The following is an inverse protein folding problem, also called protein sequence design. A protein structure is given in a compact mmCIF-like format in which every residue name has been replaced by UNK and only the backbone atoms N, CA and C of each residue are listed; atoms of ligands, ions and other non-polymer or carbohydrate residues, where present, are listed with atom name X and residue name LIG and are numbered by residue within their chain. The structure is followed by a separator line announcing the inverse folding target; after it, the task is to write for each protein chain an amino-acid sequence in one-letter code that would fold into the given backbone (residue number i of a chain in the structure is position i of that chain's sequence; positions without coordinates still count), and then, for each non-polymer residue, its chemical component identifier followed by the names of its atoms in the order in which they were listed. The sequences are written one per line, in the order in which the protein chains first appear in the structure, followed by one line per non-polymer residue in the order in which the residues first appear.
data_IF_318559066803
#
_entry.id   IF_318559066803
#
_cell.length_a   1.000
_cell.length_b   1.000
_cell.length_c   1.000
_cell.angle_alpha   90.00
_cell.angle_beta   90.00
_cell.angle_gamma   90.00
#
_symmetry.space_group_name_H-M   'P 1'
#
loop_
_entity.id
_entity.type
_entity.pdbx_description
1 polymer ?
#
# COMPACT_ATOMS: atom_id res chain seq x y z
N UNK A 1 -27.99 -8.34 7.86
CA UNK A 1 -26.82 -7.30 7.33
C UNK A 1 -26.11 -8.45 7.32
N UNK A 2 -24.77 -7.80 5.87
CA UNK A 2 -23.74 -8.70 5.88
C UNK A 2 -22.81 -8.05 6.76
N UNK A 3 -21.32 -8.50 7.28
CA UNK A 3 -20.29 -8.25 8.34
C UNK A 3 -20.26 -6.93 7.81
N UNK A 4 -19.74 -6.04 8.79
CA UNK A 4 -19.00 -4.34 8.55
C UNK A 4 -17.60 -4.67 7.64
N UNK A 5 -17.63 -5.83 6.77
CA UNK A 5 -16.29 -6.13 6.16
C UNK A 5 -16.40 -5.11 5.09
N UNK A 6 -15.52 -4.81 4.47
CA UNK A 6 -15.13 -3.73 3.23
C UNK A 6 -15.00 -4.31 1.93
N UNK A 7 -16.25 -4.48 0.99
CA UNK A 7 -15.48 -5.38 0.06
C UNK A 7 -15.26 -4.57 -1.34
N UNK A 8 -14.63 -5.17 -2.02
CA UNK A 8 -14.31 -4.50 -3.43
C UNK A 8 -14.98 -5.95 -4.60
N UNK A 9 -16.13 -4.50 -5.11
CA UNK A 9 -16.98 -5.11 -6.49
C UNK A 9 -16.25 -4.66 -7.66
N UNK A 10 -15.96 -6.17 -8.65
CA UNK A 10 -15.53 -6.02 -10.14
C UNK A 10 -16.78 -6.27 -11.15
N UNK A 11 -16.17 -5.05 -12.39
CA UNK A 11 -17.40 -5.95 -13.09
C UNK A 11 -16.65 -5.19 -14.29
N UNK A 12 -16.93 -6.04 -15.63
CA UNK A 12 -16.40 -6.18 -16.77
C UNK A 12 -17.75 -5.40 -17.37
N UNK A 13 -17.08 -4.70 -18.40
CA UNK A 13 -18.05 -3.46 -19.32
C UNK A 13 -17.35 -3.35 -20.77
N UNK A 14 -18.23 -3.87 -21.73
CA UNK A 14 -17.89 -3.45 -23.31
C UNK A 14 -17.90 -2.65 -23.80
N UNK A 15 -16.60 -1.75 -24.25
CA UNK A 15 -16.53 -0.78 -24.65
C UNK A 15 -16.81 -0.24 -26.35
N UNK A 16 -17.01 -1.32 -27.18
CA UNK A 16 -17.03 -1.95 -28.46
C UNK A 16 -18.06 -1.77 -28.84
N UNK A 17 -19.13 -2.17 -28.02
CA UNK A 17 -21.09 -2.26 -27.74
C UNK A 17 -22.01 -2.19 -26.42
N UNK A 18 -22.08 -0.66 -26.37
CA UNK A 18 -22.84 -0.28 -24.97
C UNK A 18 -23.43 -1.51 -24.85
N UNK A 19 -23.98 -2.31 -23.34
CA UNK A 19 -24.75 -2.64 -22.69
C UNK A 19 -24.89 -4.44 -22.91
N UNK A 20 -23.84 -5.21 -23.52
CA UNK A 20 -23.86 -6.28 -23.58
C UNK A 20 -23.27 -7.50 -22.49
N UNK A 21 -22.73 -7.06 -21.98
CA UNK A 21 -22.08 -7.77 -20.88
C UNK A 21 -23.42 -7.94 -20.10
N UNK A 22 -23.89 -9.35 -19.54
CA UNK A 22 -24.96 -9.77 -18.70
C UNK A 22 -24.61 -10.22 -17.64
N UNK A 23 -25.30 -9.67 -16.49
CA UNK A 23 -25.25 -10.57 -15.29
C UNK A 23 -24.70 -12.06 -15.24
N UNK A 24 -25.22 -12.66 -15.71
CA UNK A 24 -24.38 -14.28 -16.57
C UNK A 24 -23.39 -14.38 -16.81
N UNK A 25 -23.27 -13.15 -18.21
CA UNK A 25 -22.06 -13.12 -18.63
C UNK A 25 -20.84 -12.66 -17.54
N UNK A 26 -20.77 -11.63 -16.82
CA UNK A 26 -20.14 -10.98 -15.27
C UNK A 26 -19.98 -12.15 -14.43
N UNK A 27 -20.78 -13.30 -14.25
CA UNK A 27 -20.73 -13.80 -13.08
C UNK A 27 -19.90 -15.09 -13.85
N UNK A 28 -19.98 -15.61 -14.79
CA UNK A 28 -18.69 -16.21 -15.77
C UNK A 28 -17.49 -15.73 -15.64
N UNK A 29 -16.75 -14.33 -16.68
CA UNK A 29 -15.97 -13.66 -16.11
C UNK A 29 -14.90 -13.91 -14.87
N UNK A 30 -15.57 -13.50 -13.80
CA UNK A 30 -15.28 -13.33 -12.23
C UNK A 30 -15.21 -14.43 -11.93
N UNK A 31 -16.06 -15.88 -12.15
CA UNK A 31 -15.53 -17.25 -11.67
C UNK A 31 -14.12 -17.71 -12.08
N UNK A 32 -14.22 -17.24 -13.68
CA UNK A 32 -12.90 -17.33 -14.34
C UNK A 32 -11.83 -16.50 -13.61
N UNK A 33 -12.02 -15.26 -13.48
CA UNK A 33 -10.87 -14.67 -13.01
C UNK A 33 -10.63 -15.02 -11.04
N UNK A 34 -11.27 -15.22 -10.79
CA UNK A 34 -11.35 -16.20 -9.41
C UNK A 34 -10.34 -17.28 -9.37
N UNK A 35 -10.75 -18.32 -10.46
CA UNK A 35 -10.25 -19.28 -10.52
C UNK A 35 -8.31 -19.22 -10.81
N UNK A 36 -8.47 -17.91 -11.64
CA UNK A 36 -6.87 -17.97 -11.86
C UNK A 36 -6.04 -17.11 -11.09
N UNK A 37 -6.52 -16.57 -10.03
CA UNK A 37 -6.20 -15.80 -8.99
C UNK A 37 -5.87 -17.36 -7.96
N UNK A 38 -6.74 -18.11 -7.86
CA UNK A 38 -6.19 -19.14 -7.02
C UNK A 38 -5.14 -19.90 -7.48
N UNK A 39 -5.33 -20.38 -9.04
CA UNK A 39 -4.28 -20.99 -9.44
C UNK A 39 -3.02 -20.63 -9.19
N UNK A 40 -2.68 -18.72 -9.40
CA UNK A 40 -1.73 -18.18 -9.42
C UNK A 40 -1.10 -18.72 -7.78
N UNK A 41 -1.99 -18.09 -6.71
CA UNK A 41 -1.52 -18.33 -5.72
C UNK A 41 -1.30 -19.60 -5.07
N UNK A 42 -1.73 -20.74 -5.72
CA UNK A 42 -1.74 -22.12 -5.13
C UNK A 42 -0.26 -22.51 -6.02
N UNK A 43 0.15 -22.21 -7.40
CA UNK A 43 1.43 -21.94 -8.41
C UNK A 43 2.53 -21.49 -7.46
N UNK A 44 2.34 -20.14 -7.17
CA UNK A 44 3.44 -19.27 -5.97
C UNK A 44 3.52 -20.42 -4.86
N UNK A 45 2.58 -20.81 -3.91
CA UNK A 45 3.24 -21.65 -3.09
C UNK A 45 3.92 -22.96 -3.35
N UNK A 46 3.50 -23.20 -4.16
CA UNK A 46 4.34 -24.84 -4.95
C UNK A 46 5.76 -24.34 -5.61
N UNK A 47 5.96 -23.05 -5.99
CA UNK A 47 6.95 -22.57 -6.54
C UNK A 47 8.00 -22.53 -5.37
N UNK A 48 7.27 -21.57 -4.32
CA UNK A 48 8.07 -21.44 -3.10
C UNK A 48 8.67 -22.55 -2.59
N UNK A 49 8.18 -23.57 -1.87
CA UNK A 49 8.42 -25.35 -1.59
C UNK A 49 9.14 -25.86 -2.20
N UNK A 50 8.85 -25.98 -3.99
CA UNK A 50 10.12 -26.35 -4.55
C UNK A 50 11.50 -25.58 -4.07
N UNK A 51 11.73 -24.17 -4.59
CA UNK A 51 12.43 -23.07 -4.10
C UNK A 51 13.68 -24.05 -3.08
N UNK A 52 12.88 -23.71 -1.64
CA UNK A 52 13.39 -24.31 -0.68
C UNK A 52 13.65 -25.72 -0.51
N UNK A 53 13.05 -26.46 -1.36
CA UNK A 53 13.37 -28.41 -0.67
C UNK A 53 14.97 -28.16 -2.07
N UNK A 54 14.94 -27.68 -3.00
CA UNK A 54 16.04 -26.86 -3.73
C UNK A 54 17.20 -26.42 -3.49
N UNK A 55 16.96 -25.50 -2.02
CA UNK A 55 17.93 -24.78 -1.68
C UNK A 55 18.31 -23.26 -2.69
N UNK A 56 17.41 -23.08 -3.59
CA UNK A 56 17.29 -22.19 -4.48
C UNK A 56 16.88 -20.73 -3.65
N UNK A 57 17.41 -19.65 -3.12
CA UNK A 57 17.14 -18.61 -2.63
C UNK A 57 16.07 -17.59 -4.01
N UNK A 58 15.04 -17.34 -3.64
CA UNK A 58 14.39 -16.49 -4.96
C UNK A 58 14.04 -15.37 -4.05
N UNK A 59 13.87 -13.98 -4.29
CA UNK A 59 13.80 -12.87 -4.16
C UNK A 59 12.51 -12.39 -3.06
N UNK A 60 12.94 -12.09 -2.00
CA UNK A 60 11.84 -11.82 -1.45
C UNK A 60 11.03 -10.23 -1.48
N UNK A 61 10.27 -9.73 -2.02
CA UNK A 61 9.36 -8.85 -1.57
C UNK A 61 9.58 -8.34 -0.15
N UNK A 62 10.27 -7.08 0.14
CA UNK A 62 9.89 -6.66 1.13
C UNK A 62 8.67 -5.73 1.93
N UNK A 63 8.04 -5.89 2.41
CA UNK A 63 7.02 -4.93 2.91
C UNK A 63 7.08 -3.85 4.08
N UNK A 64 7.52 -2.82 3.59
CA UNK A 64 7.69 -1.61 4.18
C UNK A 64 6.59 -1.16 5.28
N UNK A 65 5.11 -1.19 4.70
CA UNK A 65 3.98 -0.57 4.88
C UNK A 65 2.87 -1.62 4.11
N UNK A 66 1.62 -1.39 4.90
CA UNK A 66 0.50 -2.16 4.72
C UNK A 66 -0.25 -0.47 4.10
N UNK A 67 -1.38 -0.50 3.24
CA UNK A 67 -2.37 0.27 2.90
C UNK A 67 -3.02 1.37 4.29
N UNK A 68 -3.16 0.29 5.98
CA UNK A 68 -3.34 1.24 6.98
C UNK A 68 -2.47 0.39 8.36
N UNK A 69 -1.44 0.34 7.80
CA UNK A 69 -0.77 -0.12 8.20
C UNK A 69 1.03 0.35 8.49
N UNK A 70 1.36 0.48 9.40
CA UNK A 70 3.27 1.80 9.08
C UNK A 70 3.53 1.34 10.23
N UNK A 71 4.22 0.32 10.15
CA UNK A 71 5.30 -0.53 11.47
C UNK A 71 6.43 0.58 11.50
N UNK A 72 6.66 0.33 13.43
CA UNK A 72 7.94 0.45 13.46
C UNK A 72 9.51 0.27 12.70
N UNK A 73 9.83 0.28 11.94
CA UNK A 73 11.20 -0.08 11.29
C UNK A 73 12.93 -0.28 12.31
N UNK A 74 13.17 -1.29 12.29
CA UNK A 74 14.18 -1.26 13.33
C UNK A 74 15.40 -1.86 12.86
N UNK A 75 15.63 -1.62 10.94
CA UNK A 75 16.97 -2.15 10.60
C UNK A 75 16.75 -0.44 9.51
N UNK A 76 17.93 -0.42 8.92
CA UNK A 76 18.35 1.40 8.15
C UNK A 76 17.28 0.88 6.85
N UNK A 77 17.20 0.27 6.12
CA UNK A 77 15.93 0.29 5.07
C UNK A 77 14.67 0.59 5.21
N UNK A 78 14.04 0.03 6.11
CA UNK A 78 12.92 0.27 6.49
C UNK A 78 12.70 1.83 7.38
N UNK A 79 13.65 2.04 8.41
CA UNK A 79 13.97 3.28 8.99
C UNK A 79 13.99 4.55 7.68
N UNK A 80 15.01 4.34 6.41
CA UNK A 80 14.54 5.17 5.98
C UNK A 80 13.26 5.12 4.69
N UNK A 81 12.79 4.01 4.50
CA UNK A 81 11.29 3.69 3.43
C UNK A 81 9.97 4.99 4.47
N UNK A 82 10.50 4.87 5.83
CA UNK A 82 9.59 5.18 6.76
C UNK A 82 9.76 6.91 6.80
N UNK A 83 11.00 7.00 7.19
CA UNK A 83 11.27 8.76 6.74
C UNK A 83 11.30 9.36 5.21
N UNK A 84 11.40 8.47 4.59
CA UNK A 84 10.53 8.81 2.78
C UNK A 84 9.33 9.11 2.82
N UNK A 85 7.94 8.39 3.20
CA UNK A 85 6.82 8.37 3.32
C UNK A 85 6.50 9.68 4.54
N UNK A 86 6.80 9.94 5.61
CA UNK A 86 6.96 11.62 6.35
C UNK A 86 7.42 12.52 5.30
N UNK A 87 8.58 12.28 4.94
CA UNK A 87 9.24 13.33 4.28
C UNK A 87 7.88 13.78 3.00
N UNK A 88 7.41 13.03 2.45
CA UNK A 88 5.91 13.54 1.51
C UNK A 88 5.16 13.65 2.03
N UNK A 89 4.55 13.38 3.03
CA UNK A 89 3.92 14.06 3.90
C UNK A 89 4.21 15.46 3.94
N UNK A 90 5.39 15.60 4.44
CA UNK A 90 5.68 17.35 4.89
C UNK A 90 6.09 18.12 3.55
N UNK A 91 6.35 17.35 2.80
CA UNK A 91 7.01 18.13 1.27
C UNK A 91 5.64 18.45 0.53
N UNK A 92 4.88 17.50 0.67
CA UNK A 92 4.00 18.17 0.38
C UNK A 92 2.68 18.81 0.23
N UNK A 93 2.91 19.61 1.71
CA UNK A 93 2.14 20.37 2.87
C UNK A 93 1.03 19.53 2.78
N UNK A 94 1.12 18.24 3.54
CA UNK A 94 -0.13 17.18 4.20
C UNK A 94 -1.15 17.01 3.07
N UNK A 95 -0.77 17.23 1.59
CA UNK A 95 -1.78 16.77 0.92
C UNK A 95 -1.72 15.19 0.18
N UNK A 96 -0.55 14.53 0.57
CA UNK A 96 0.00 13.49 0.36
C UNK A 96 0.27 12.54 1.35
N UNK A 97 0.63 11.02 1.60
CA UNK A 97 1.33 10.07 1.85
C UNK A 97 1.51 9.00 1.71
N UNK A 98 2.79 8.54 1.11
CA UNK A 98 2.26 6.94 0.41
C UNK A 98 2.11 6.14 1.99
N UNK A 99 1.61 5.19 1.31
CA UNK A 99 1.33 3.64 2.06
C UNK A 99 1.52 2.28 1.27
N UNK A 100 1.60 1.12 1.56
CA UNK A 100 1.29 -0.22 1.04
C UNK A 100 2.71 -0.14 0.25
N UNK A 101 3.94 0.61 0.99
CA UNK A 101 5.09 1.05 0.16
C UNK A 101 6.17 -0.99 0.06
N UNK A 102 6.42 -1.23 -1.17
CA UNK A 102 6.99 -2.50 -0.95
C UNK A 102 7.82 -2.60 -2.04
N UNK A 103 9.16 -3.47 -1.75
CA UNK A 103 10.26 -3.57 -3.04
C UNK A 103 10.60 -4.42 -2.64
N UNK A 104 11.80 -4.97 -3.96
CA UNK A 104 12.97 -5.88 -4.13
C UNK A 104 14.04 -5.60 -4.22
N UNK A 105 14.97 -5.95 -3.16
CA UNK A 105 16.51 -6.07 -3.60
C UNK A 105 16.92 -6.15 -5.20
N UNK A 106 17.70 -5.59 -5.61
CA UNK A 106 18.59 -5.35 -6.87
C UNK A 106 19.36 -4.17 -7.38
N UNK A 107 20.10 -4.70 -7.92
CA UNK A 107 21.34 -4.25 -8.63
C UNK A 107 21.31 -3.28 -9.82
N UNK A 108 21.01 -1.84 -9.42
CA UNK A 108 20.54 -1.09 -10.67
C UNK A 108 21.78 -0.21 -11.30
N UNK A 109 22.34 0.10 -12.59
CA UNK A 109 23.29 0.82 -12.77
C UNK A 109 24.77 0.30 -12.01
N UNK A 110 25.09 -0.87 -11.15
CA UNK A 110 26.04 -1.43 -10.81
C UNK A 110 26.05 -1.29 -8.90
N UNK A 111 24.92 -0.65 -8.54
CA UNK A 111 24.67 -0.32 -7.51
C UNK A 111 23.89 -1.14 -6.67
N UNK A 112 23.83 -1.82 -5.59
CA UNK A 112 22.96 -2.82 -4.91
C UNK A 112 21.58 -1.76 -3.99
N UNK A 113 20.36 -1.75 -4.28
CA UNK A 113 19.78 -1.09 -3.83
C UNK A 113 18.46 -1.77 -3.37
N UNK A 114 17.29 -1.12 -3.06
CA UNK A 114 15.82 -1.82 -3.21
C UNK A 114 15.14 -0.71 -3.89
N UNK A 115 13.94 -1.64 -4.87
CA UNK A 115 13.53 -0.97 -6.26
C UNK A 115 12.02 -0.98 -5.77
N UNK A 116 11.45 0.34 -5.22
CA UNK A 116 10.33 0.16 -4.76
C UNK A 116 8.95 0.06 -5.63
N UNK A 117 8.46 -0.10 -5.58
CA UNK A 117 6.82 -0.54 -6.64
C UNK A 117 5.44 -0.78 -5.77
N UNK A 118 4.69 -0.84 -6.44
CA UNK A 118 3.15 -0.67 -6.41
C UNK A 118 2.83 0.38 -5.11
N UNK A 119 3.80 1.83 -4.76
CA UNK A 119 3.35 2.49 -3.89
C UNK A 119 2.20 3.12 -3.77
N UNK A 120 1.42 2.87 -2.83
CA UNK A 120 -0.32 3.32 -2.70
C UNK A 120 -0.17 4.78 -2.33
N UNK A 121 -0.74 5.57 -1.95
CA UNK A 121 -1.14 6.75 -1.30
C UNK A 121 -2.53 7.21 -1.10
N UNK A 122 -2.14 8.23 0.30
CA UNK A 122 -3.70 8.63 0.97
C UNK A 122 -4.00 10.13 0.54
N UNK A 123 -4.78 10.52 0.09
CA UNK A 123 -4.81 12.04 -0.31
C UNK A 123 -6.21 12.57 0.92
N UNK A 124 -6.10 14.00 1.26
CA UNK A 124 -7.30 14.65 2.04
C UNK A 124 -8.68 13.99 1.63
N UNK A 125 -8.73 14.12 0.10
CA UNK A 125 -9.92 14.15 -0.87
C UNK A 125 -10.56 12.41 -0.93
N UNK A 126 -9.58 11.54 -0.39
CA UNK A 126 -9.60 10.70 -0.88
C UNK A 126 -9.62 9.97 -2.51
N UNK A 127 -9.10 10.81 -3.17
CA UNK A 127 -9.60 10.86 -4.69
C UNK A 127 -8.11 10.02 -5.52
N UNK A 128 -7.45 9.51 -4.57
CA UNK A 128 -5.79 9.65 -5.68
C UNK A 128 -5.56 7.98 -6.30
N UNK A 129 -6.49 7.19 -5.92
CA UNK A 129 -7.29 6.17 -6.84
C UNK A 129 -7.71 5.45 -5.66
N UNK A 130 -8.28 3.43 -6.20
CA UNK A 130 -8.15 2.39 -5.76
C UNK A 130 -7.01 2.60 -3.80
N UNK A 131 -7.44 1.87 -3.03
CA UNK A 131 -6.86 2.14 -1.97
C UNK A 131 -6.22 3.50 -1.04
N UNK A 132 -6.88 4.29 -1.22
CA UNK A 132 -6.67 5.92 -1.20
C UNK A 132 -8.02 5.74 0.37
N UNK A 133 -7.69 5.81 1.37
CA UNK A 133 -8.26 5.84 2.48
C UNK A 133 -8.71 7.17 3.21
N UNK A 134 -8.35 8.16 2.47
CA UNK A 134 -8.30 9.81 3.06
C UNK A 134 -7.90 10.36 4.03
N UNK A 135 -8.31 11.22 4.51
CA UNK A 135 -8.43 11.29 6.13
C UNK A 135 -7.93 10.88 7.11
N UNK A 136 -8.64 9.45 7.10
CA UNK A 136 -8.46 8.30 7.92
C UNK A 136 -7.08 7.51 8.08
N UNK A 137 -6.45 7.04 6.24
CA UNK A 137 -5.61 7.28 6.34
C UNK A 137 -4.41 7.95 6.63
N UNK A 138 -4.30 9.17 5.86
CA UNK A 138 -3.42 10.10 7.03
C UNK A 138 -3.16 9.93 8.23
N UNK A 139 -4.65 10.19 9.05
CA UNK A 139 -4.53 10.07 10.39
C UNK A 139 -3.95 8.91 11.35
N UNK A 140 -4.17 7.54 10.12
CA UNK A 140 -3.16 6.41 10.75
C UNK A 140 -1.89 6.43 10.48
N UNK A 141 -1.42 7.13 9.54
CA UNK A 141 -0.03 7.37 9.06
C UNK A 141 0.08 8.05 10.36
N UNK A 142 -0.11 9.61 10.83
CA UNK A 142 0.56 10.55 11.75
C UNK A 142 0.53 9.65 13.22
N UNK A 143 -0.54 8.76 13.67
CA UNK A 143 -0.60 7.93 14.15
C UNK A 143 0.34 6.72 15.08
N UNK A 144 0.57 6.57 13.63
CA UNK A 144 1.59 4.64 14.03
C UNK A 144 3.20 5.16 13.65
N UNK A 145 3.12 6.50 12.97
CA UNK A 145 4.65 6.81 12.44
C UNK A 145 5.20 7.03 13.86
N UNK A 146 6.37 7.01 13.65
CA UNK A 146 7.55 7.15 14.72
C UNK A 146 8.63 7.65 14.55
N UNK A 147 9.29 9.15 14.09
CA UNK A 147 10.22 9.85 14.00
C UNK A 147 11.50 9.02 14.35
N UNK A 148 12.37 8.87 13.64
CA UNK A 148 14.21 8.04 13.77
C UNK A 148 15.01 8.86 13.08
N UNK A 149 16.38 8.62 13.46
CA UNK A 149 17.53 9.23 13.33
C UNK A 149 17.56 10.21 11.91
N UNK A 150 16.95 9.72 11.14
CA UNK A 150 16.67 10.06 9.31
C UNK A 150 15.32 11.23 9.55
N UNK A 151 14.58 11.17 10.29
CA UNK A 151 13.39 12.20 10.10
C UNK A 151 14.17 13.30 10.97
N UNK A 152 14.51 13.11 11.71
CA UNK A 152 15.81 13.85 13.20
C UNK A 152 16.61 14.92 11.92
N UNK A 153 17.23 14.13 11.63
CA UNK A 153 18.66 14.40 10.74
C UNK A 153 18.05 15.46 9.35
N UNK A 154 17.10 14.60 8.41
CA UNK A 154 16.36 15.60 7.75
C UNK A 154 15.66 16.64 8.18
N UNK A 155 15.63 17.23 9.22
CA UNK A 155 14.92 18.48 10.18
C UNK A 155 13.03 17.97 10.33
N UNK A 156 12.73 17.35 9.92
CA UNK A 156 11.35 16.60 9.54
C UNK A 156 10.81 16.92 11.15
N UNK A 157 9.68 17.82 11.02
CA UNK A 157 8.84 18.04 12.49
C UNK A 157 8.01 16.50 12.34
N UNK A 158 8.60 16.10 14.09
CA UNK A 158 7.60 15.10 14.90
C UNK A 158 5.71 15.23 14.40
N UNK A 159 4.83 13.70 13.72
CA UNK A 159 3.54 14.05 13.58
C UNK A 159 2.97 13.98 14.83
N UNK A 160 2.44 15.26 14.87
CA UNK A 160 0.78 15.01 16.27
C UNK A 160 -0.79 14.99 15.25
N UNK A 161 -1.05 14.38 16.23
CA UNK A 161 -2.43 14.12 16.29
C UNK A 161 -2.88 15.85 16.55
N UNK A 162 -3.64 16.46 15.75
CA UNK A 162 -4.60 18.04 15.39
C UNK A 162 -5.08 17.71 16.71
N UNK A 163 -4.54 18.69 17.60
CA UNK A 163 -6.25 18.05 18.79
C UNK A 163 -7.10 19.25 18.69
N UNK A 164 -8.44 18.70 17.80
CA UNK A 164 -9.68 19.53 18.05
C UNK A 164 -9.80 20.61 18.22
N UNK A 165 -9.58 21.91 17.37
CA UNK A 165 -10.25 23.08 17.04
C UNK A 165 -11.35 23.20 18.44
N UNK A 166 -11.25 23.48 19.67
CA UNK A 166 -12.57 24.02 20.78
C UNK A 166 -13.18 24.54 20.16
N UNK A 167 -14.06 24.39 19.52
CA UNK A 167 -15.49 25.71 18.78
C UNK A 167 -15.85 26.38 20.25
N UNK A 168 -14.96 27.85 20.28
CA UNK A 168 -15.35 28.74 21.20
C UNK A 168 -16.61 29.48 20.87
N UNK A 169 -17.95 28.73 21.53
CA UNK A 169 -19.09 29.25 21.60
C UNK A 169 -18.93 30.18 22.48
N UNK A 170 -18.90 31.83 21.75
CA UNK A 170 -19.64 32.76 22.52
C UNK A 170 -20.70 33.56 21.97
#
# INVERSE_FOLDING_TARGET
MINSDLYVAKQFFDVGIPGIVTATDNGKYLKADLIRLRLGSWFLSRFHELAKQRGVNIFPVIKFSGTMQHPIANDKHGITVAAFAHFVYEFSKHKMVFADIQGSPMTVNGGDGVILFDVMTHSPEGDSRIGDHGKEGIATFIQQHKCDYICTGLGLLPLEEDSEIKDEVE
#
